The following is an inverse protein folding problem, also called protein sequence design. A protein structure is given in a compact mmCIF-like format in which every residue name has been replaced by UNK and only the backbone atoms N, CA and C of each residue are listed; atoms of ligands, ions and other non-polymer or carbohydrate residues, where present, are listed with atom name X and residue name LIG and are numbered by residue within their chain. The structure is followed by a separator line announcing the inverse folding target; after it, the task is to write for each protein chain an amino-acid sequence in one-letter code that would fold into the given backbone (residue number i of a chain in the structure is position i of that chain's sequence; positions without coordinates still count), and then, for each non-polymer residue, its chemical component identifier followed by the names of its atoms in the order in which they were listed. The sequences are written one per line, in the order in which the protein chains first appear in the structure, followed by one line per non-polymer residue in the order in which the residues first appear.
data_IF_724249006082
#
_entry.id   IF_724249006082
#
_cell.length_a   1.000
_cell.length_b   1.000
_cell.length_c   1.000
_cell.angle_alpha   90.00
_cell.angle_beta   90.00
_cell.angle_gamma   90.00
#
_symmetry.space_group_name_H-M   'P 1'
#
loop_
_entity.id
_entity.type
_entity.pdbx_description
1 polymer ?
#
# COMPACT_ATOMS: atom_id res chain seq x y z
N UNK A 1 15.31 23.11 5.99
CA UNK A 1 14.27 22.14 5.83
C UNK A 1 13.11 22.07 5.45
N UNK A 2 12.75 21.13 4.30
CA UNK A 2 11.45 21.26 3.72
C UNK A 2 10.27 20.92 4.59
N UNK A 3 8.91 21.60 5.06
CA UNK A 3 8.11 20.84 5.45
C UNK A 3 7.78 19.70 5.19
N UNK A 4 6.84 18.60 5.62
CA UNK A 4 5.73 17.09 5.00
C UNK A 4 5.05 17.85 3.96
N UNK A 5 4.03 19.21 4.34
CA UNK A 5 3.39 19.39 3.28
C UNK A 5 4.17 19.83 1.89
N UNK A 6 5.37 20.75 2.08
CA UNK A 6 5.89 21.17 0.95
C UNK A 6 6.85 20.00 0.00
N UNK A 7 7.14 18.84 0.80
CA UNK A 7 7.64 17.73 -0.01
C UNK A 7 6.36 17.14 -0.88
N UNK A 8 5.32 16.93 -0.24
CA UNK A 8 3.88 16.12 -0.81
C UNK A 8 3.49 17.27 -2.30
N UNK A 9 3.46 18.66 -1.73
CA UNK A 9 3.44 19.61 -2.68
C UNK A 9 4.20 19.10 -4.36
N UNK A 10 5.80 19.27 -4.11
CA UNK A 10 6.78 18.89 -4.75
C UNK A 10 6.05 17.37 -5.85
N UNK A 11 6.03 16.40 -4.85
CA UNK A 11 5.60 15.12 -5.21
C UNK A 11 4.54 15.01 -6.71
N UNK A 12 3.39 15.68 -6.30
CA UNK A 12 1.97 15.81 -6.58
C UNK A 12 2.03 17.13 -7.74
N UNK A 13 3.12 17.76 -7.69
CA UNK A 13 2.81 18.79 -8.96
C UNK A 13 4.19 17.92 -10.06
N UNK A 14 5.06 16.78 -10.10
CA UNK A 14 5.72 16.03 -11.31
C UNK A 14 4.79 15.12 -11.26
N UNK A 15 4.66 14.67 -12.13
CA UNK A 15 3.99 13.34 -12.66
C UNK A 15 4.59 11.77 -12.61
N UNK A 16 6.02 12.33 -12.64
CA UNK A 16 6.74 11.30 -12.77
C UNK A 16 6.91 10.92 -11.22
N UNK A 17 7.17 12.04 -10.29
CA UNK A 17 7.26 11.70 -8.74
C UNK A 17 5.85 11.09 -8.13
N UNK A 18 5.11 11.52 -8.71
CA UNK A 18 3.64 10.84 -8.51
C UNK A 18 3.19 9.61 -8.62
N UNK A 19 3.86 9.56 -9.81
CA UNK A 19 3.87 7.87 -10.46
C UNK A 19 4.31 7.20 -9.40
N UNK A 20 5.82 7.61 -9.30
CA UNK A 20 6.17 6.27 -8.39
C UNK A 20 6.03 6.21 -6.77
N UNK A 21 5.34 7.67 -6.18
CA UNK A 21 5.41 7.57 -4.67
C UNK A 21 3.80 6.55 -5.22
N UNK A 22 3.03 6.59 -6.21
CA UNK A 22 1.61 5.83 -6.13
C UNK A 22 2.03 4.38 -6.14
N UNK A 23 2.98 4.25 -7.02
CA UNK A 23 3.08 3.07 -7.27
C UNK A 23 3.54 2.49 -6.29
N UNK A 24 4.86 2.74 -5.36
CA UNK A 24 5.07 2.28 -4.64
C UNK A 24 4.26 2.16 -3.04
N UNK A 25 3.51 3.48 -2.74
CA UNK A 25 2.20 3.04 -1.66
C UNK A 25 1.36 1.88 -1.82
N UNK A 26 0.95 1.85 -3.36
CA UNK A 26 -0.30 0.88 -4.18
C UNK A 26 0.43 -0.43 -3.09
N UNK A 27 1.60 -0.72 -3.86
CA UNK A 27 2.29 -2.13 -3.73
C UNK A 27 2.47 -2.82 -2.24
N UNK A 28 3.30 -1.67 -1.61
CA UNK A 28 3.33 -1.96 -0.11
C UNK A 28 1.75 -1.85 0.59
N UNK A 29 0.76 -1.48 0.39
CA UNK A 29 -0.99 -1.62 1.07
C UNK A 29 -0.99 -3.27 0.05
N UNK A 30 -1.12 -3.43 -0.74
CA UNK A 30 -1.38 -4.62 -1.38
C UNK A 30 -0.94 -5.60 -0.67
N UNK A 31 0.64 -5.88 -0.67
CA UNK A 31 1.76 -6.59 0.28
C UNK A 31 0.96 -7.00 1.87
N UNK A 32 1.27 -5.44 2.81
CA UNK A 32 0.39 -5.76 4.29
C UNK A 32 -0.86 -6.40 4.06
N UNK A 33 -2.01 -6.33 3.37
CA UNK A 33 -3.38 -6.75 2.97
C UNK A 33 -3.01 -8.67 3.27
N UNK A 34 -2.02 -8.84 1.83
CA UNK A 34 -1.60 -10.16 2.00
C UNK A 34 -0.86 -10.86 3.25
N UNK A 35 0.08 -10.08 3.71
CA UNK A 35 0.82 -10.44 5.48
C UNK A 35 -0.22 -10.48 6.14
N UNK A 36 -0.95 -9.65 6.30
CA UNK A 36 -2.34 -9.70 7.27
C UNK A 36 -3.09 -11.07 7.25
N UNK A 37 -3.47 -11.61 5.87
CA UNK A 37 -4.37 -12.83 5.86
C UNK A 37 -3.63 -13.68 6.17
N UNK A 38 -2.04 -13.77 6.01
CA UNK A 38 -1.20 -14.89 6.74
C UNK A 38 -1.40 -14.89 8.14
N UNK A 39 -0.86 -13.77 8.70
CA UNK A 39 -0.78 -13.85 10.25
C UNK A 39 -2.22 -14.31 10.73
N UNK A 40 -3.60 -13.99 10.36
CA UNK A 40 -4.77 -14.32 10.69
C UNK A 40 -4.92 -15.90 10.96
N UNK A 41 -4.51 -16.14 9.51
CA UNK A 41 -4.61 -17.56 9.34
C UNK A 41 -3.54 -18.65 10.72
N UNK A 42 -2.24 -18.08 10.91
CA UNK A 42 -1.95 -18.70 12.11
C UNK A 42 -1.62 -18.11 13.53
N UNK A 43 -2.84 -17.45 13.84
CA UNK A 43 -3.50 -16.74 15.20
C UNK A 43 -3.77 -18.14 16.15
N UNK A 44 -3.21 -18.24 17.20
CA UNK A 44 -3.12 -19.35 18.30
C UNK A 44 -5.21 -19.26 18.90
N UNK A 45 -5.55 -20.90 19.19
CA UNK A 45 -7.32 -20.91 19.12
C UNK A 45 -7.13 -19.33 20.52
N UNK A 46 -5.93 -19.45 21.68
CA UNK A 46 -6.53 -18.80 22.73
C UNK A 46 -6.80 -17.26 22.04
N UNK A 47 -6.01 -16.79 21.19
CA UNK A 47 -6.07 -15.63 20.32
C UNK A 47 -7.57 -15.38 19.31
N UNK A 48 -8.31 -16.54 19.26
CA UNK A 48 -8.92 -16.19 17.98
C UNK A 48 -9.79 -14.86 17.66
N UNK A 49 -10.29 -14.20 18.83
CA UNK A 49 -10.28 -13.07 18.89
C UNK A 49 -9.82 -11.99 18.11
N UNK A 50 -8.80 -11.94 17.69
CA UNK A 50 -7.74 -11.11 17.47
C UNK A 50 -7.86 -11.94 15.24
N UNK A 51 -7.81 -12.64 15.41
CA UNK A 51 -8.40 -13.08 13.90
C UNK A 51 -9.30 -11.96 13.15
N UNK A 52 -10.17 -11.92 12.98
CA UNK A 52 -11.06 -10.89 12.36
C UNK A 52 -10.73 -9.21 12.23
N UNK A 53 -10.12 -9.10 13.54
CA UNK A 53 -9.05 -8.03 13.56
C UNK A 53 -8.20 -7.78 12.24
N UNK A 54 -7.52 -8.77 12.15
CA UNK A 54 -6.65 -8.72 11.32
C UNK A 54 -6.85 -8.70 9.92
N UNK A 55 -7.54 -9.45 9.86
CA UNK A 55 -8.24 -9.73 8.72
C UNK A 55 -9.36 -8.40 8.07
N UNK A 56 -9.62 -7.81 8.89
CA UNK A 56 -10.04 -6.27 8.61
C UNK A 56 -9.17 -5.03 8.20
N UNK A 57 -8.14 -5.17 9.27
CA UNK A 57 -6.79 -4.72 8.69
C UNK A 57 -6.44 -4.81 7.57
N UNK A 58 -6.44 -6.22 7.38
CA UNK A 58 -5.78 -6.19 6.07
C UNK A 58 -6.55 -5.66 4.82
N UNK A 59 -8.30 -5.89 5.22
CA UNK A 59 -9.01 -5.49 3.88
C UNK A 59 -8.95 -3.82 3.98
N UNK A 60 -8.71 -3.09 5.17
CA UNK A 60 -8.66 -1.74 4.66
C UNK A 60 -7.07 -1.62 4.14
N UNK A 61 -6.15 -2.24 3.75
CA UNK A 61 -4.64 -1.80 3.44
C UNK A 61 -5.44 -2.25 1.87
N UNK A 62 -5.68 -3.39 1.50
CA UNK A 62 -5.85 -3.49 0.20
C UNK A 62 -7.04 -2.55 -0.08
N UNK A 63 -7.95 -1.98 0.74
CA UNK A 63 -8.72 -0.76 -0.13
C UNK A 63 -7.83 0.54 -0.38
N UNK A 64 -6.94 0.71 0.80
CA UNK A 64 -5.77 1.76 0.02
C UNK A 64 -5.02 1.79 -0.91
N UNK A 65 -4.83 0.76 -0.93
CA UNK A 65 -3.63 -0.09 -2.50
C UNK A 65 -4.79 0.39 -3.44
N UNK A 66 -5.74 0.18 -3.40
CA UNK A 66 -7.25 0.72 -4.60
C UNK A 66 -6.90 1.83 -5.09
N UNK A 67 -7.00 3.09 -3.79
CA UNK A 67 -7.18 4.11 -3.87
C UNK A 67 -6.27 5.07 -4.61
N UNK A 68 -4.79 4.37 -4.50
CA UNK A 68 -3.60 4.87 -5.02
C UNK A 68 -3.69 4.43 -6.56
N UNK A 69 -3.63 3.60 -6.83
CA UNK A 69 -4.18 2.90 -8.07
C UNK A 69 -5.39 3.94 -9.14
N UNK A 70 -6.28 4.00 -7.86
CA UNK A 70 -7.40 5.03 -9.11
C UNK A 70 -6.85 6.67 -8.96
N UNK A 71 -5.84 7.30 -8.39
CA UNK A 71 -5.18 8.03 -8.40
C UNK A 71 -4.37 8.36 -9.27
N UNK A 72 -3.51 6.91 -9.95
CA UNK A 72 -2.89 7.12 -11.16
C UNK A 72 -3.69 7.00 -12.56
N UNK A 73 -4.89 5.88 -12.31
CA UNK A 73 -5.82 6.02 -13.42
C UNK A 73 -6.38 7.41 -13.73
N UNK A 74 -6.83 8.25 -12.96
CA UNK A 74 -7.34 9.70 -13.35
C UNK A 74 -6.55 10.49 -13.70
N UNK A 75 -5.14 10.38 -13.52
CA UNK A 75 -3.87 11.11 -14.29
C UNK A 75 -3.49 10.76 -15.41
N UNK A 76 -3.98 9.49 -15.71
CA UNK A 76 -3.79 8.97 -17.39
C UNK A 76 -2.55 8.02 -16.69
N UNK A 77 -1.92 8.05 -15.94
CA UNK A 77 -0.64 7.39 -15.87
C UNK A 77 -0.91 5.48 -15.02
N UNK A 78 0.28 5.41 -15.59
CA UNK A 78 0.26 3.77 -15.59
C UNK A 78 1.20 3.53 -14.51
N UNK A 79 0.76 1.97 -13.95
CA UNK A 79 1.58 1.99 -12.54
C UNK A 79 3.10 1.84 -12.93
N UNK A 80 4.26 2.07 -12.31
CA UNK A 80 5.46 1.45 -12.44
C UNK A 80 5.73 0.33 -11.70
N UNK A 81 6.50 -1.36 -12.26
CA UNK A 81 6.64 -2.07 -11.75
C UNK A 81 7.21 -1.90 -10.40
N UNK A 82 6.92 -3.06 -9.44
CA UNK A 82 7.66 -2.39 -8.27
C UNK A 82 7.93 -3.87 -7.41
N UNK A 83 9.14 -3.88 -7.05
CA UNK A 83 9.69 -5.65 -6.61
C UNK A 83 9.07 -6.08 -5.76
N UNK A 84 8.72 -7.11 -5.20
CA UNK A 84 8.26 -7.79 -4.40
C UNK A 84 9.15 -8.00 -3.19
N UNK A 85 9.16 -7.60 -1.93
CA UNK A 85 9.99 -7.29 -0.81
C UNK A 85 10.28 -9.23 -1.08
N UNK A 86 11.46 -8.74 -0.62
CA UNK A 86 12.61 -9.80 -0.44
C UNK A 86 12.73 -11.06 -1.99
N UNK A 87 12.23 -9.96 -2.76
CA UNK A 87 12.56 -10.85 -4.44
C UNK A 87 13.99 -10.36 -4.84
N UNK A 88 13.93 -9.24 -4.46
CA UNK A 88 15.35 -8.43 -4.76
C UNK A 88 16.62 -8.73 -4.09
N UNK A 89 17.32 -9.80 -4.10
CA UNK A 89 18.79 -10.59 -3.53
C UNK A 89 19.27 -10.87 -4.55
#
# INVERSE_FOLDING_TARGET
MLSTSAIFDEIFADDEAFRLFCSIAASGEAQGGWENGRIAALVPASYQDLAPKIVRHGADEDKHGRIFNALLSKRHLAPVPVPERGAAC
#
